data_IF_184579214631
#
_entry.id   IF_184579214631
#
_cell.length_a   1.000
_cell.length_b   1.000
_cell.length_c   1.000
_cell.angle_alpha   90.00
_cell.angle_beta   90.00
_cell.angle_gamma   90.00
#
_symmetry.space_group_name_H-M   'P 1'
#
loop_
_entity.id
_entity.type
_entity.pdbx_description
1 polymer ?
#
# COMPACT_ATOMS: atom_id res chain seq x y z
N UNK A 1 13.60 13.60 7.44
CA UNK A 1 13.18 11.99 7.38
C UNK A 1 13.61 12.22 5.98
N UNK A 2 14.40 11.30 5.20
CA UNK A 2 13.90 10.80 3.95
C UNK A 2 13.35 9.54 3.45
N UNK A 3 12.29 10.03 2.04
CA UNK A 3 11.34 8.91 1.32
C UNK A 3 12.37 8.32 0.26
N UNK A 4 12.70 6.75 0.68
CA UNK A 4 13.39 6.04 -0.15
C UNK A 4 12.38 5.60 -0.60
N UNK A 5 12.17 4.88 -2.55
CA UNK A 5 11.75 4.42 -3.16
C UNK A 5 12.66 3.08 -3.13
N UNK A 6 12.32 2.61 -2.78
CA UNK A 6 13.28 0.69 -3.15
C UNK A 6 12.97 0.28 -4.20
N UNK A 7 11.56 0.12 -4.73
CA UNK A 7 10.89 0.38 -5.84
C UNK A 7 10.58 1.46 -6.67
N UNK A 8 10.17 1.89 -7.71
CA UNK A 8 9.48 2.89 -8.58
C UNK A 8 8.32 3.15 -8.03
N UNK A 9 7.65 4.31 -7.57
CA UNK A 9 6.60 5.06 -7.35
C UNK A 9 5.75 4.92 -8.33
N UNK A 10 4.43 5.18 -8.79
CA UNK A 10 3.37 5.16 -9.67
C UNK A 10 2.77 6.19 -8.98
N UNK A 11 2.04 7.52 -9.33
CA UNK A 11 1.08 7.73 -8.33
C UNK A 11 -0.13 8.01 -8.67
N UNK A 12 -0.36 7.84 -10.45
CA UNK A 12 -1.58 7.76 -11.16
C UNK A 12 -1.39 7.00 -12.26
N UNK A 13 -2.31 6.76 -13.52
CA UNK A 13 -1.98 6.46 -14.51
C UNK A 13 -1.52 7.42 -15.33
N UNK A 14 -1.81 8.51 -15.16
CA UNK A 14 -1.63 10.42 -15.71
C UNK A 14 -0.18 10.60 -15.27
N UNK A 15 0.53 9.88 -14.48
CA UNK A 15 1.75 10.20 -13.98
C UNK A 15 1.64 11.33 -12.71
N UNK A 16 2.49 12.98 -12.57
CA UNK A 16 2.70 12.74 -11.34
C UNK A 16 2.02 14.15 -11.22
N UNK A 17 1.39 14.49 -10.15
CA UNK A 17 0.46 16.15 -10.40
C UNK A 17 1.82 16.78 -10.42
N UNK A 18 2.05 17.94 -10.67
CA UNK A 18 2.88 19.31 -10.85
C UNK A 18 1.64 20.68 -10.73
N UNK A 19 2.75 21.39 -10.09
CA UNK A 19 2.20 22.93 -9.33
C UNK A 19 1.77 23.56 -10.87
N UNK A 20 1.86 24.88 -10.23
CA UNK A 20 1.70 26.03 -11.48
C UNK A 20 2.88 26.35 -11.84
N UNK A 21 3.79 25.68 -11.47
CA UNK A 21 5.27 26.27 -12.18
C UNK A 21 5.89 25.03 -12.99
N UNK A 22 5.10 23.72 -13.14
CA UNK A 22 5.45 22.43 -13.70
C UNK A 22 6.00 21.56 -13.10
N UNK A 23 6.44 21.52 -11.44
CA UNK A 23 7.20 21.02 -11.06
C UNK A 23 6.18 19.93 -10.26
N UNK A 24 6.93 18.52 -11.03
CA UNK A 24 6.68 17.10 -9.88
C UNK A 24 6.58 17.12 -8.49
N UNK A 25 5.76 16.80 -7.74
CA UNK A 25 5.59 16.01 -6.55
C UNK A 25 4.64 14.94 -5.97
N UNK A 26 5.02 14.94 -4.83
CA UNK A 26 4.02 13.79 -4.11
C UNK A 26 3.30 14.22 -3.42
N UNK A 27 2.16 13.97 -3.63
CA UNK A 27 1.25 14.54 -2.53
C UNK A 27 0.81 14.15 -1.16
N UNK A 28 0.67 14.80 0.34
CA UNK A 28 0.54 14.36 1.31
C UNK A 28 -0.77 13.30 1.52
N UNK A 29 -1.99 13.33 0.34
CA UNK A 29 -2.66 11.92 0.72
C UNK A 29 -1.71 10.45 0.23
N UNK A 30 -0.87 10.36 -0.69
CA UNK A 30 -0.64 9.20 -0.88
C UNK A 30 0.61 8.90 0.54
N UNK A 31 1.53 9.61 1.13
CA UNK A 31 1.61 8.82 2.63
C UNK A 31 0.41 9.08 3.50
N UNK A 32 -0.81 9.38 3.50
CA UNK A 32 -1.57 9.51 4.39
C UNK A 32 -2.12 7.73 4.27
N UNK A 33 -2.76 7.79 2.63
CA UNK A 33 -3.23 6.77 2.48
C UNK A 33 -2.41 4.94 2.77
N UNK A 34 -1.26 5.08 2.43
CA UNK A 34 0.03 4.14 2.87
C UNK A 34 0.25 3.69 4.42
N UNK A 35 0.09 5.12 5.35
CA UNK A 35 0.24 5.19 6.95
C UNK A 35 -1.20 4.62 7.10
N UNK A 36 -2.11 5.08 6.63
CA UNK A 36 -3.73 4.55 6.98
C UNK A 36 -3.62 2.81 6.71
N UNK A 37 -3.24 2.38 5.59
CA UNK A 37 -3.70 1.16 5.75
C UNK A 37 -3.10 0.07 6.55
N UNK A 38 -1.87 0.61 6.74
CA UNK A 38 -0.93 0.21 7.55
C UNK A 38 -1.23 -0.14 9.53
N UNK A 39 -1.94 1.28 9.90
CA UNK A 39 -2.37 1.63 10.98
C UNK A 39 -3.80 0.33 10.86
N UNK A 40 -5.12 1.12 10.00
CA UNK A 40 -5.94 -0.01 10.09
C UNK A 40 -5.57 -1.91 10.41
N UNK A 41 -4.50 -2.26 9.40
CA UNK A 41 -4.26 -3.57 9.27
C UNK A 41 -3.60 -4.05 11.03
N UNK A 42 -2.55 -3.09 11.79
CA UNK A 42 -2.14 -3.54 13.00
C UNK A 42 -3.25 -3.39 13.88
N UNK A 43 -3.95 -2.63 13.73
CA UNK A 43 -4.92 -2.62 15.22
C UNK A 43 -5.98 -3.51 15.04
N UNK A 44 -6.51 -4.20 13.84
CA UNK A 44 -7.18 -5.31 13.75
C UNK A 44 -6.84 -5.96 14.07
N UNK A 45 -5.78 -6.59 13.40
CA UNK A 45 -4.56 -7.68 14.68
C UNK A 45 -4.90 -7.19 15.88
N UNK A 46 -4.36 -6.27 16.42
CA UNK A 46 -4.34 -6.17 17.95
C UNK A 46 -5.33 -6.40 18.47
N UNK A 47 -6.58 -5.93 18.63
CA UNK A 47 -7.77 -5.08 19.04
C UNK A 47 -9.37 -6.38 18.74
N UNK A 48 -8.92 -7.28 19.38
CA UNK A 48 -10.12 -8.49 19.18
C UNK A 48 -11.84 -7.18 19.52
N UNK A 49 -12.09 -6.33 19.92
CA UNK A 49 -13.29 -5.57 19.53
C UNK A 49 -13.62 -5.05 18.79
N UNK A 50 -12.73 -4.14 17.92
CA UNK A 50 -12.40 -3.66 16.34
C UNK A 50 -12.53 -5.01 15.55
N UNK A 51 -11.89 -5.49 15.75
CA UNK A 51 -12.23 -6.93 14.76
C UNK A 51 -13.33 -7.47 14.58
N UNK A 52 -14.20 -7.67 15.40
CA UNK A 52 -15.36 -8.03 16.16
C UNK A 52 -15.88 -7.13 15.86
N UNK A 53 -16.17 -5.90 16.14
CA UNK A 53 -17.03 -4.60 15.37
C UNK A 53 -17.08 -4.79 13.76
N UNK A 54 -15.92 -4.36 12.78
CA UNK A 54 -15.78 -4.96 11.69
C UNK A 54 -15.71 -5.92 11.06
N UNK A 55 -15.89 -7.31 11.48
CA UNK A 55 -16.20 -8.45 11.12
C UNK A 55 -17.55 -8.47 11.01
N UNK A 56 -18.41 -7.82 12.10
CA UNK A 56 -19.90 -7.20 12.28
C UNK A 56 -20.66 -7.03 11.12
N UNK A 57 -19.79 -5.64 10.92
CA UNK A 57 -20.03 -4.60 9.33
C UNK A 57 -19.94 -5.11 8.01
N UNK A 58 -18.69 -6.21 8.61
CA UNK A 58 -18.63 -6.86 6.71
C UNK A 58 -19.29 -7.85 6.69
N UNK A 59 -20.30 -8.74 7.70
CA UNK A 59 -20.59 -9.67 7.39
C UNK A 59 -22.63 -9.13 7.73
N UNK A 60 -22.63 -8.11 8.44
CA UNK A 60 -24.00 -8.12 8.54
C UNK A 60 -24.15 -6.61 7.53
N UNK A 61 -24.09 -6.04 6.67
CA UNK A 61 -24.42 -5.00 6.00
C UNK A 61 -24.26 -5.38 4.53
N UNK A 62 -24.80 -4.55 3.70
CA UNK A 62 -24.79 -4.80 2.37
C UNK A 62 -23.49 -4.03 1.64
N UNK A 63 -22.74 -4.78 1.16
CA UNK A 63 -21.46 -3.85 0.86
C UNK A 63 -20.87 -3.34 -0.20
N UNK A 64 -20.60 -1.98 -0.01
CA UNK A 64 -20.46 -1.01 -0.70
C UNK A 64 -19.23 -0.84 -0.95
N UNK A 65 -18.10 -0.83 -2.24
CA UNK A 65 -16.72 -0.36 -2.03
C UNK A 65 -16.31 0.52 -1.67
N UNK A 66 -17.17 1.76 -1.79
CA UNK A 66 -16.99 3.50 -1.51
C UNK A 66 -17.30 3.37 -0.44
N UNK A 67 -17.98 3.01 0.11
CA UNK A 67 -18.34 3.66 1.81
C UNK A 67 -17.78 2.55 2.59
N UNK A 68 -17.36 1.28 2.34
CA UNK A 68 -16.59 0.26 3.44
C UNK A 68 -15.27 0.46 3.42
N UNK A 69 -14.51 1.13 2.60
CA UNK A 69 -13.15 1.54 2.91
C UNK A 69 -12.77 2.58 3.84
N UNK A 70 -14.36 3.75 3.75
CA UNK A 70 -14.46 4.77 4.72
C UNK A 70 -14.82 5.07 6.04
N UNK A 71 -15.97 3.45 6.12
CA UNK A 71 -16.18 3.03 7.68
C UNK A 71 -14.82 2.45 8.28
N UNK A 72 -14.51 1.48 7.62
CA UNK A 72 -13.16 0.99 8.28
C UNK A 72 -12.34 1.61 8.91
N UNK A 73 -11.51 2.72 7.99
CA UNK A 73 -11.19 3.51 8.32
C UNK A 73 -11.40 4.77 9.73
N UNK A 74 -12.62 5.07 9.42
CA UNK A 74 -13.58 6.00 10.49
C UNK A 74 -13.34 4.33 11.73
N UNK A 75 -13.67 3.72 12.12
CA UNK A 75 -14.01 2.59 12.94
C UNK A 75 -12.67 2.82 13.82
N UNK A 76 -11.72 2.64 12.98
CA UNK A 76 -10.41 2.38 13.34
C UNK A 76 -9.20 3.96 13.99
N UNK A 77 -9.75 4.94 13.43
CA UNK A 77 -9.45 5.85 13.49
C UNK A 77 -9.87 6.74 14.54
N UNK A 78 -11.18 6.31 15.15
CA UNK A 78 -11.61 6.61 16.05
C UNK A 78 -11.15 6.71 17.82
N UNK A 79 -11.24 5.67 17.53
CA UNK A 79 -10.23 4.67 18.54
C UNK A 79 -9.04 4.67 18.67
N UNK A 80 -8.10 5.04 17.92
CA UNK A 80 -6.99 5.17 17.45
C UNK A 80 -6.62 6.45 16.76
N UNK A 81 -6.59 7.80 17.39
CA UNK A 81 -6.01 8.63 16.78
C UNK A 81 -4.59 9.09 16.17
N UNK A 82 -4.13 8.08 15.67
CA UNK A 82 -2.83 8.02 15.39
C UNK A 82 -2.41 9.08 13.94
N UNK A 83 -3.22 9.15 13.38
CA UNK A 83 -3.05 10.27 12.54
C UNK A 83 -3.18 11.66 13.04
N UNK A 84 -4.04 12.01 13.87
CA UNK A 84 -4.79 13.18 14.17
C UNK A 84 -3.17 14.16 14.48
N UNK A 85 -2.16 13.96 14.78
CA UNK A 85 -0.87 14.91 15.01
C UNK A 85 -0.21 14.56 13.83
N UNK A 86 -0.44 13.74 12.91
CA UNK A 86 1.10 13.27 11.86
C UNK A 86 1.37 14.80 10.94
N UNK A 87 2.34 15.39 10.84
CA UNK A 87 2.19 16.23 10.30
C UNK A 87 2.93 15.59 9.20
N UNK A 88 2.53 15.95 7.60
CA UNK A 88 3.25 15.41 6.45
C UNK A 88 2.98 16.82 5.61
N UNK A 89 3.68 17.07 4.95
CA UNK A 89 4.16 18.22 3.91
C UNK A 89 2.82 18.00 2.68
N UNK A 90 1.82 19.19 2.17
CA UNK A 90 1.22 19.10 1.40
C UNK A 90 1.87 18.47 0.00
N UNK A 91 2.70 19.13 -0.17
CA UNK A 91 3.89 18.49 -1.65
C UNK A 91 4.75 18.26 -1.23
N UNK A 92 5.66 17.16 -1.46
CA UNK A 92 6.88 16.81 -1.62
C UNK A 92 7.18 16.52 -3.14
N UNK A 93 8.16 17.66 -3.26
CA UNK A 93 8.63 18.15 -4.64
C UNK A 93 9.80 17.07 -4.66
N UNK A 94 9.69 16.49 -6.76
CA UNK A 94 10.70 15.00 -6.50
C UNK A 94 11.08 15.48 -7.64
N UNK A 95 12.34 15.40 -7.79
CA UNK A 95 13.38 15.53 -9.32
C UNK A 95 13.31 15.14 -10.25
N UNK A 96 13.01 16.31 -11.40
CA UNK A 96 12.31 15.30 -12.51
C UNK A 96 13.14 14.59 -13.20
N UNK A 97 14.86 14.49 -13.10
CA UNK A 97 15.83 13.69 -13.60
C UNK A 97 15.37 12.21 -13.20
N UNK A 98 14.94 11.95 -12.35
CA UNK A 98 14.43 10.78 -11.46
C UNK A 98 13.18 10.49 -11.59
N UNK A 99 12.57 11.06 -13.17
CA UNK A 99 11.30 10.63 -13.43
C UNK A 99 11.20 9.62 -14.81
N UNK A 100 10.85 8.85 -15.44
CA UNK A 100 10.81 8.19 -16.28
C UNK A 100 9.14 7.74 -17.02
N UNK A 101 9.05 7.75 -18.07
CA UNK A 101 7.77 7.50 -18.68
C UNK A 101 7.95 5.64 -18.80
N UNK A 102 7.64 4.52 -17.75
CA UNK A 102 7.66 3.57 -18.34
C UNK A 102 6.19 2.59 -18.93
N UNK A 103 6.16 1.59 -19.61
CA UNK A 103 5.01 0.43 -19.61
C UNK A 103 4.88 -0.72 -18.36
N UNK A 104 4.22 -0.69 -17.99
CA UNK A 104 3.37 -0.94 -16.35
C UNK A 104 2.41 -2.24 -16.72
N UNK A 105 2.60 -3.17 -16.20
CA UNK A 105 1.65 -4.47 -16.20
C UNK A 105 0.98 -4.65 -15.01
N UNK A 106 -0.35 -4.76 -15.56
CA UNK A 106 -1.24 -5.06 -13.94
C UNK A 106 -1.10 -6.67 -13.99
N UNK A 107 -0.26 -7.40 -12.86
CA UNK A 107 0.35 -8.77 -13.47
C UNK A 107 -0.55 -9.17 -12.36
N UNK A 108 -1.41 -10.58 -12.73
CA UNK A 108 -2.05 -11.51 -11.89
C UNK A 108 -0.84 -12.84 -10.93
N UNK A 109 -0.61 -12.23 -9.97
CA UNK A 109 -0.01 -12.58 -8.95
C UNK A 109 -0.48 -14.65 -8.20
N UNK A 110 -1.68 -15.07 -8.74
CA UNK A 110 -1.73 -15.85 -9.00
C UNK A 110 -2.06 -17.02 -10.38
N UNK A 111 -2.45 -16.11 -11.15
CA UNK A 111 -2.28 -16.68 -12.74
C UNK A 111 -0.95 -16.53 -13.50
N UNK A 112 -0.22 -16.03 -12.88
CA UNK A 112 1.01 -15.57 -13.56
C UNK A 112 0.81 -15.12 -15.26
N UNK A 113 -0.34 -14.00 -15.50
CA UNK A 113 -0.47 -13.12 -16.74
C UNK A 113 -0.50 -11.88 -16.08
N UNK A 114 0.12 -11.58 -17.48
CA UNK A 114 -0.60 -10.03 -17.36
C UNK A 114 -1.79 -10.00 -17.78
N UNK A 115 -2.69 -9.14 -17.34
CA UNK A 115 -4.35 -8.72 -17.67
C UNK A 115 -3.97 -7.35 -18.40
N UNK A 116 -3.51 -6.63 -18.24
CA UNK A 116 -3.39 -4.83 -18.97
C UNK A 116 -2.27 -4.14 -18.37
N UNK A 117 -1.61 -3.62 -19.11
CA UNK A 117 -0.82 -2.30 -19.12
C UNK A 117 -0.68 -0.84 -19.94
N UNK A 118 -0.28 -0.17 -19.00
CA UNK A 118 -0.36 1.50 -19.48
C UNK A 118 0.94 1.54 -19.48
N UNK A 119 1.35 2.89 -20.13
CA UNK A 119 2.62 3.65 -20.04
C UNK A 119 1.96 4.79 -19.04
N UNK A 120 3.22 5.15 -18.11
CA UNK A 120 3.21 5.88 -16.80
C UNK A 120 4.21 6.76 -16.44
N UNK A 121 4.58 7.59 -16.38
CA UNK A 121 5.26 8.04 -15.19
C UNK A 121 5.45 7.37 -13.94
N UNK A 122 7.15 6.90 -13.51
CA UNK A 122 7.60 6.49 -12.63
C UNK A 122 8.55 7.21 -11.79
N UNK A 123 8.81 7.01 -10.39
CA UNK A 123 10.05 7.36 -9.55
C UNK A 123 10.84 6.54 -9.01
N UNK A 124 11.60 6.71 -8.53
CA UNK A 124 12.66 6.14 -7.64
C UNK A 124 13.72 6.87 -7.63
N UNK A 125 14.24 6.99 -6.27
CA UNK A 125 15.11 7.98 -5.86
C UNK A 125 14.59 8.23 -4.35
N UNK A 126 15.43 9.19 -3.56
CA UNK A 126 15.68 9.64 -2.68
C UNK A 126 15.21 10.94 -2.45
N UNK A 127 13.98 11.56 -1.58
CA UNK A 127 13.87 12.69 -1.39
C UNK A 127 13.66 12.67 0.34
N UNK A 128 13.96 14.18 0.41
CA UNK A 128 13.80 14.85 1.72
C UNK A 128 12.47 15.15 2.16
N UNK A 129 11.74 14.25 3.37
CA UNK A 129 10.29 14.80 4.00
C UNK A 129 10.97 15.09 4.97
N UNK A 130 9.62 16.16 5.28
CA UNK A 130 9.55 16.19 7.21
C UNK A 130 8.09 15.71 7.78
N UNK A 131 8.45 14.78 8.14
CA UNK A 131 6.88 13.99 8.48
C UNK A 131 7.22 13.92 10.16
N UNK A 132 6.54 14.56 11.07
CA UNK A 132 6.70 14.74 12.51
C UNK A 132 5.12 14.22 13.18
N UNK A 133 5.42 13.32 14.08
CA UNK A 133 4.12 12.60 14.92
C UNK A 133 4.23 12.00 16.31
N UNK A 134 3.98 12.90 17.36
CA UNK A 134 4.57 12.07 18.47
C UNK A 134 4.07 10.22 18.69
N UNK A 135 3.60 9.52 17.57
CA UNK A 135 3.04 8.43 17.71
C UNK A 135 4.33 8.08 16.73
N UNK A 136 5.22 8.34 16.23
CA UNK A 136 6.08 7.68 15.09
C UNK A 136 6.22 6.58 15.76
N UNK A 137 6.47 5.79 16.85
CA UNK A 137 6.83 4.46 17.42
C UNK A 137 5.97 3.49 17.00
N UNK A 138 3.86 3.79 16.91
CA UNK A 138 3.22 3.35 16.64
C UNK A 138 2.96 3.08 14.63
N UNK A 139 3.54 4.24 14.50
CA UNK A 139 3.56 3.61 12.71
C UNK A 139 4.35 3.37 12.18
N UNK A 140 5.76 3.00 12.67
CA UNK A 140 6.58 2.20 12.46
C UNK A 140 6.53 0.81 12.86
N UNK A 141 5.35 0.16 13.81
CA UNK A 141 5.20 -0.96 14.59
C UNK A 141 4.34 -1.52 13.06
N UNK A 142 3.24 -0.64 13.04
CA UNK A 142 2.27 -0.84 12.05
C UNK A 142 3.06 -0.57 10.36
N UNK A 143 3.54 -0.23 10.40
CA UNK A 143 4.15 -0.28 8.71
C UNK A 143 4.82 -1.20 8.56
N UNK A 144 6.00 -2.28 9.87
CA UNK A 144 6.10 -3.43 9.70
C UNK A 144 5.53 -4.66 9.62
N UNK A 145 4.62 -4.54 10.37
CA UNK A 145 3.58 -5.57 10.49
C UNK A 145 2.53 -5.39 9.19
N UNK A 146 2.51 -4.71 8.60
CA UNK A 146 1.27 -4.78 7.50
C UNK A 146 2.45 -4.93 6.08
N UNK A 147 3.63 -4.43 6.16
CA UNK A 147 4.44 -4.31 4.87
C UNK A 147 4.85 -5.79 4.99
N UNK A 148 5.27 -6.32 6.04
CA UNK A 148 5.98 -7.76 5.96
C UNK A 148 4.43 -8.70 5.49
N UNK A 149 3.07 -8.56 6.22
CA UNK A 149 1.72 -9.96 6.02
C UNK A 149 1.60 -9.36 4.16
N UNK A 150 1.58 -7.88 3.61
CA UNK A 150 1.65 -7.35 2.59
C UNK A 150 2.44 -8.50 1.55
N UNK A 151 3.70 -8.32 1.41
CA UNK A 151 5.26 -8.92 1.19
C UNK A 151 4.64 -10.60 0.84
N UNK A 152 4.33 -11.15 2.12
CA UNK A 152 4.40 -12.39 2.36
C UNK A 152 3.15 -13.25 1.71
N UNK A 153 1.76 -12.77 1.68
CA UNK A 153 1.20 -12.83 1.39
C UNK A 153 1.04 -12.66 -0.66
N UNK A 154 1.59 -11.53 -1.41
CA UNK A 154 2.13 -11.23 -2.15
C UNK A 154 2.78 -12.86 -2.99
N UNK A 155 3.89 -12.93 -2.17
CA UNK A 155 5.13 -13.95 -2.36
C UNK A 155 4.08 -15.45 -2.29
N UNK A 156 3.29 -15.42 -1.54
CA UNK A 156 2.30 -17.12 -1.23
C UNK A 156 1.61 -17.02 -2.69
N UNK A 157 1.48 -16.25 -3.62
CA UNK A 157 0.57 -16.48 -4.34
C UNK A 157 1.70 -16.67 -5.61
N UNK A 158 2.93 -16.68 -5.58
CA UNK A 158 4.23 -16.92 -6.67
C UNK A 158 5.15 -18.33 -6.47
N UNK A 159 4.06 -18.96 -5.60
CA UNK A 159 4.92 -20.50 -5.60
C UNK A 159 5.21 -21.06 -6.98
N UNK A 160 6.59 -21.33 -7.08
CA UNK A 160 7.57 -21.62 -8.63
C UNK A 160 7.59 -20.50 -9.60
N UNK A 161 6.99 -19.26 -9.28
CA UNK A 161 7.43 -18.53 -10.48
C UNK A 161 8.69 -17.87 -10.22
N UNK A 162 9.33 -16.71 -10.83
CA UNK A 162 11.02 -16.45 -10.42
C UNK A 162 11.25 -15.28 -9.77
N UNK A 163 9.60 -15.01 -10.14
CA UNK A 163 9.54 -13.44 -9.09
C UNK A 163 9.51 -13.96 -7.47
N UNK A 164 9.23 -14.56 -7.35
CA UNK A 164 9.26 -15.06 -5.58
C UNK A 164 10.69 -14.90 -5.22
N UNK A 165 11.33 -15.89 -5.90
CA UNK A 165 13.15 -15.82 -5.53
C UNK A 165 13.64 -14.92 -5.98
N UNK A 166 13.85 -14.27 -6.81
CA UNK A 166 14.46 -12.95 -7.70
C UNK A 166 14.11 -11.62 -6.70
N UNK A 167 12.80 -11.73 -6.19
CA UNK A 167 12.08 -10.30 -5.85
C UNK A 167 11.73 -9.98 -4.29
N UNK A 168 10.60 -11.31 -4.16
CA UNK A 168 9.87 -11.02 -3.03
C UNK A 168 10.79 -11.81 -1.71
N UNK A 169 11.70 -12.76 -2.27
CA UNK A 169 12.24 -13.45 -1.25
C UNK A 169 13.67 -12.17 -0.14
N UNK A 170 14.33 -11.56 -1.26
CA UNK A 170 15.29 -10.12 -0.37
C UNK A 170 14.20 -9.23 -0.72
N UNK A 171 13.02 -8.66 -0.65
CA UNK A 171 12.65 -8.11 -0.10
C UNK A 171 12.09 -7.81 1.50
N UNK A 172 11.15 -9.07 1.68
CA UNK A 172 11.09 -9.60 2.92
C UNK A 172 11.79 -9.66 4.02
N UNK A 173 13.14 -9.53 3.62
CA UNK A 173 14.26 -10.13 4.24
C UNK A 173 14.85 -8.43 4.63
N UNK A 174 14.87 -7.51 3.50
CA UNK A 174 15.38 -6.15 3.66
C UNK A 174 13.70 -5.41 4.22
N UNK A 175 12.79 -5.51 4.00
CA UNK A 175 11.37 -4.82 4.73
C UNK A 175 11.88 -4.59 6.63
N UNK A 176 12.58 -5.51 7.22
CA UNK A 176 12.69 -6.19 8.20
C UNK A 176 13.90 -4.59 8.86
N UNK A 177 14.77 -4.22 7.97
CA UNK A 177 15.87 -3.92 8.32
C UNK A 177 15.47 -1.91 7.98
N UNK A 178 14.29 -2.04 7.50
CA UNK A 178 13.63 -0.66 7.04
C UNK A 178 13.48 0.12 7.82
N UNK A 179 13.62 1.40 8.52
CA UNK A 179 12.72 2.34 9.51
C UNK A 179 11.32 2.16 9.56
N UNK A 180 10.40 2.62 8.66
CA UNK A 180 9.55 2.62 8.29
C UNK A 180 9.36 2.20 6.90
N UNK A 181 8.52 0.88 7.27
CA UNK A 181 8.33 0.12 5.42
C UNK A 181 6.93 0.48 5.44
N UNK A 182 6.67 1.21 3.81
CA UNK A 182 5.09 1.58 3.22
C UNK A 182 5.63 1.15 1.83
N UNK A 183 4.27 0.83 1.78
CA UNK A 183 3.94 0.32 0.23
C UNK A 183 2.64 1.59 -0.57
N UNK A 184 3.70 2.17 -0.89
CA UNK A 184 3.67 3.94 -1.56
C UNK A 184 2.71 4.22 -3.05
N UNK A 185 1.76 5.01 -2.91
CA UNK A 185 1.46 5.14 -4.51
C UNK A 185 0.33 3.97 -5.31
N UNK A 186 0.21 4.11 -6.55
CA UNK A 186 -0.66 3.20 -7.46
C UNK A 186 0.18 1.96 -7.26
N UNK A 187 -0.07 0.61 -6.28
CA UNK A 187 0.61 -0.36 -6.73
C UNK A 187 -0.45 -1.57 -7.13
N UNK A 188 -2.01 -1.47 -6.97
CA UNK A 188 -3.00 -2.21 -7.31
C UNK A 188 -3.78 -1.66 -7.96
N UNK A 189 -4.22 -2.21 -8.47
CA UNK A 189 -5.99 -1.83 -9.16
C UNK A 189 -6.77 -2.30 -8.34
N UNK A 190 -6.88 -3.29 -7.19
CA UNK A 190 -8.11 -3.60 -6.86
C UNK A 190 -8.24 -2.44 -5.94
N UNK A 191 -10.03 -2.38 -5.49
CA UNK A 191 -10.48 -1.02 -5.05
C UNK A 191 -9.88 -0.82 -3.76
N UNK A 192 -9.83 -1.47 -2.80
CA UNK A 192 -9.43 -1.42 -1.32
C UNK A 192 -7.88 -1.79 -1.21
N UNK A 193 -7.31 -0.94 -1.96
CA UNK A 193 -5.70 -0.96 -1.72
C UNK A 193 -4.87 -1.90 -0.20
N UNK A 194 -5.50 -3.00 -0.41
CA UNK A 194 -5.15 -3.59 0.96
C UNK A 194 -5.44 -3.21 2.49
N UNK A 195 -6.76 -2.02 2.54
CA UNK A 195 -7.21 -1.64 3.51
C UNK A 195 -8.19 -2.92 4.18
N UNK A 196 -8.66 -3.71 3.44
CA UNK A 196 -9.36 -5.20 3.69
C UNK A 196 -7.98 -5.97 3.84
N UNK A 197 -7.20 -6.01 3.84
CA UNK A 197 -5.89 -6.77 3.76
C UNK A 197 -6.35 -7.85 4.83
N UNK A 198 -5.80 -7.68 6.16
CA UNK A 198 -6.33 -8.67 7.45
C UNK A 198 -7.05 -9.57 7.42
N UNK A 199 -8.50 -9.12 6.69
CA UNK A 199 -9.89 -9.94 6.62
C UNK A 199 -9.50 -11.18 5.46
N UNK A 200 -8.12 -11.77 5.15
CA UNK A 200 -7.65 -12.57 4.45
C UNK A 200 -7.61 -13.57 5.05
N UNK A 201 -7.54 -13.94 6.52
CA UNK A 201 -7.73 -15.06 7.45
C UNK A 201 -9.12 -15.07 7.57
N UNK A 202 -10.10 -14.43 7.68
CA UNK A 202 -11.60 -14.57 8.06
C UNK A 202 -12.35 -15.10 6.35
N UNK A 203 -12.78 -16.29 6.68
CA UNK A 203 -13.30 -17.12 5.77
C UNK A 203 -14.67 -16.51 5.26
N UNK A 204 -15.33 -16.43 6.03
CA UNK A 204 -16.82 -16.04 5.99
C UNK A 204 -16.96 -14.40 5.10
N UNK A 205 -16.25 -13.77 5.82
CA UNK A 205 -15.47 -12.44 5.43
C UNK A 205 -14.85 -12.46 3.75
N UNK A 206 -14.34 -13.61 3.68
CA UNK A 206 -13.64 -13.20 2.04
C UNK A 206 -15.02 -13.76 1.23
N UNK A 207 -15.56 -15.14 1.78
CA UNK A 207 -16.85 -15.41 0.88
C UNK A 207 -18.05 -14.41 0.61
N UNK A 208 -18.11 -13.72 1.63
CA UNK A 208 -19.60 -12.46 1.64
C UNK A 208 -18.56 -11.41 0.11
N UNK A 209 -17.78 -11.08 0.43
CA UNK A 209 -16.81 -9.72 -0.22
C UNK A 209 -16.73 -10.86 -1.61
N UNK A 210 -16.64 -11.83 -1.73
CA UNK A 210 -16.39 -12.42 -3.39
C UNK A 210 -17.94 -12.90 -3.54
N UNK A 211 -18.56 -13.03 -2.79
CA UNK A 211 -20.28 -13.06 -3.23
C UNK A 211 -20.87 -11.41 -3.91
N UNK A 212 -20.52 -10.62 -2.90
CA UNK A 212 -21.33 -9.32 -3.34
C UNK A 212 -20.62 -8.16 -4.40
N UNK A 213 -19.10 -8.24 -4.15
CA UNK A 213 -18.16 -7.30 -4.90
C UNK A 213 -17.76 -7.98 -5.96
N UNK A 214 -17.63 -9.32 -5.67
CA UNK A 214 -16.61 -10.15 -7.14
C UNK A 214 -15.29 -9.97 -7.12
N UNK A 215 -14.60 -9.52 -5.59
CA UNK A 215 -13.50 -9.31 -5.62
C UNK A 215 -12.71 -10.35 -4.65
N UNK A 216 -11.31 -10.36 -4.58
CA UNK A 216 -10.49 -11.00 -3.68
C UNK A 216 -10.02 -10.13 -2.80
N UNK A 217 -9.66 -9.97 -1.59
CA UNK A 217 -9.17 -9.51 -0.62
C UNK A 217 -7.85 -9.55 -0.51
N UNK A 218 -7.24 -10.21 -1.13
CA UNK A 218 -5.65 -10.47 -1.60
C UNK A 218 -5.45 -9.67 -2.48
N UNK A 219 -4.18 -8.60 -2.60
CA UNK A 219 -3.65 -7.95 -3.30
C UNK A 219 -3.40 -9.14 -4.87
N UNK A 220 -4.22 -9.18 -5.49
CA UNK A 220 -4.03 -10.50 -6.10
C UNK A 220 -3.17 -9.80 -7.80
N UNK A 221 -3.91 -8.69 -8.05
CA UNK A 221 -3.68 -7.94 -8.92
C UNK A 221 -2.64 -6.77 -8.51
N UNK A 222 -1.44 -6.75 -8.96
CA UNK A 222 -0.05 -5.57 -8.41
C UNK A 222 0.18 -4.97 -10.08
N UNK A 223 0.77 -4.19 -9.65
CA UNK A 223 1.23 -3.14 -10.88
C UNK A 223 3.04 -3.82 -11.00
N UNK A 224 3.73 -4.38 -11.87
CA UNK A 224 4.90 -4.61 -12.35
C UNK A 224 5.45 -4.17 -13.49
N UNK A 225 7.06 -3.85 -13.18
CA UNK A 225 7.74 -3.70 -13.96
C UNK A 225 8.67 -4.62 -14.58
N UNK A 226 8.13 -5.00 -15.89
CA UNK A 226 8.99 -6.19 -16.86
C UNK A 226 10.32 -5.82 -17.04
N UNK A 227 10.67 -4.68 -16.76
CA UNK A 227 12.14 -4.19 -17.37
C UNK A 227 12.84 -4.28 -16.45
N UNK A 228 12.62 -4.01 -14.87
CA UNK A 228 13.52 -4.24 -13.58
C UNK A 228 13.00 -5.59 -12.79
N UNK A 229 12.32 -6.09 -13.50
CA UNK A 229 11.32 -7.63 -12.64
C UNK A 229 10.55 -7.34 -11.83
N UNK A 230 10.07 -6.31 -10.86
CA UNK A 230 10.00 -5.98 -9.65
C UNK A 230 8.42 -4.97 -9.79
N UNK A 231 7.94 -5.61 -8.62
CA UNK A 231 6.76 -4.71 -7.96
C UNK A 231 6.50 -3.03 -7.82
N UNK A 232 5.81 -2.69 -8.10
CA UNK A 232 5.79 -0.96 -8.10
C UNK A 232 5.68 -0.58 -6.16
N UNK A 233 6.40 0.89 -5.90
CA UNK A 233 5.44 1.24 -4.45
C UNK A 233 5.97 0.78 -3.40
N UNK A 234 7.57 0.05 -2.95
CA UNK A 234 7.65 -0.47 -1.59
C UNK A 234 8.81 0.51 -1.49
N UNK A 235 8.54 1.00 -0.72
CA UNK A 235 9.56 2.50 0.09
C UNK A 235 9.59 2.54 1.51
N UNK A 236 10.87 3.37 2.30
CA UNK A 236 10.59 3.22 3.67
C UNK A 236 10.91 5.36 3.76
N UNK A 237 10.32 5.39 4.85
CA UNK A 237 10.83 6.56 5.65
C UNK A 237 11.75 6.54 6.68
N UNK A 238 13.11 6.66 6.67
CA UNK A 238 13.76 6.76 7.01
C UNK A 238 14.67 7.84 7.85
N UNK A 239 14.64 7.27 9.15
CA UNK A 239 14.62 8.29 10.38
C UNK A 239 15.73 8.89 10.33
N UNK A 240 16.55 9.97 10.84
CA UNK A 240 17.93 10.54 10.33
C UNK A 240 18.31 10.79 12.36
#
# INVERSE_FOLDING_TARGET
>A
MEFICWTPVIFSRSGFPRDEEGKPFLPKNLFIESITSAIIFYYIKKDREIENKLRNILLKEPLNIKNLGKKIKEAVLDKYPVLDQLYIPEKTYIPQKYIKTEYVEIFDLKKWIDIKGFKTEIFKGTVPIEIKSPYIEKIKAAAHSYAEALAKIEHSLLKGHPLSSYFYEPLINEIKKWDIPLRTGMWTEVAFRGDLLFFWRIKEVREKIMKELKTDIRPRYVLYLPKEKQTTGWTELKIK
#
